data_IF_726470196370
#
_entry.id   IF_726470196370
#
_cell.length_a   1.000
_cell.length_b   1.000
_cell.length_c   1.000
_cell.angle_alpha   90.00
_cell.angle_beta   90.00
_cell.angle_gamma   90.00
#
_symmetry.space_group_name_H-M   'P 1'
#
loop_
_entity.id
_entity.type
_entity.pdbx_description
1 polymer ?
#
# COMPACT_ATOMS: atom_id res chain seq x y z
N UNK A 1 14.54 5.68 31.95
CA UNK A 1 13.51 6.06 32.54
C UNK A 1 12.19 6.01 31.82
N UNK A 2 11.63 5.17 31.45
CA UNK A 2 10.41 4.95 30.62
C UNK A 2 9.05 5.86 30.65
N UNK A 3 8.98 7.10 30.48
CA UNK A 3 7.67 7.88 30.53
C UNK A 3 6.30 7.00 30.12
N UNK A 4 5.67 6.71 30.82
CA UNK A 4 4.78 6.17 30.46
C UNK A 4 3.88 6.61 28.97
N UNK A 5 3.68 5.87 28.09
CA UNK A 5 3.17 6.01 26.81
C UNK A 5 2.16 6.82 26.80
N UNK A 6 1.71 7.95 27.29
CA UNK A 6 0.29 8.58 27.43
C UNK A 6 0.06 9.05 26.02
N UNK A 7 -1.18 8.75 25.70
CA UNK A 7 -1.95 8.75 24.54
C UNK A 7 -1.89 10.47 24.10
N UNK A 8 -1.91 11.14 23.34
CA UNK A 8 -2.06 12.84 23.16
C UNK A 8 -3.11 13.34 23.48
N UNK A 9 -3.87 12.65 23.12
CA UNK A 9 -5.47 12.87 23.26
C UNK A 9 -5.87 13.23 25.32
N UNK A 10 -5.37 12.60 25.49
CA UNK A 10 -5.35 12.55 27.41
C UNK A 10 -4.34 13.47 28.02
N UNK A 11 -3.25 14.41 27.37
CA UNK A 11 -2.87 15.75 27.59
C UNK A 11 -3.40 16.70 27.71
N UNK A 12 -3.12 17.99 28.81
CA UNK A 12 -3.49 19.27 28.61
C UNK A 12 -2.43 19.71 27.39
N UNK A 13 -3.42 21.76 27.14
CA UNK A 13 -2.30 21.77 25.90
C UNK A 13 -0.71 22.65 26.35
N UNK A 14 -0.56 22.70 27.97
CA UNK A 14 0.84 23.15 27.87
C UNK A 14 1.63 21.69 28.16
N UNK A 15 1.09 20.62 28.17
CA UNK A 15 1.63 19.46 28.43
C UNK A 15 2.07 19.02 27.23
N UNK A 16 1.04 19.41 25.97
CA UNK A 16 1.62 19.14 24.69
C UNK A 16 2.50 20.44 23.98
N UNK A 17 2.40 21.49 24.38
CA UNK A 17 3.38 22.19 24.32
C UNK A 17 4.92 21.80 24.89
N UNK A 18 4.51 21.24 25.83
CA UNK A 18 6.17 21.03 26.30
C UNK A 18 6.70 20.40 25.84
N UNK A 19 5.84 18.80 25.59
CA UNK A 19 6.07 17.36 24.85
C UNK A 19 6.59 17.99 23.45
N UNK A 20 6.16 18.44 22.78
CA UNK A 20 6.74 18.79 21.33
C UNK A 20 7.31 19.70 21.34
N UNK A 21 7.88 20.89 21.82
CA UNK A 21 8.72 21.84 21.95
C UNK A 21 8.00 22.39 21.36
N UNK A 22 6.81 23.37 21.47
CA UNK A 22 5.97 24.07 20.54
C UNK A 22 5.29 25.26 21.49
N UNK A 23 5.11 26.11 20.71
CA UNK A 23 4.37 27.42 21.42
C UNK A 23 2.98 27.47 20.93
N UNK A 24 2.14 28.27 21.86
CA UNK A 24 0.85 28.60 21.29
C UNK A 24 0.72 28.99 20.00
N UNK A 25 1.99 30.23 19.51
CA UNK A 25 2.17 30.78 18.20
C UNK A 25 2.69 29.58 17.20
N UNK A 26 2.61 28.95 17.32
CA UNK A 26 3.08 28.06 15.95
C UNK A 26 4.78 27.75 16.21
N UNK A 27 5.08 27.27 15.04
CA UNK A 27 6.09 26.90 14.84
C UNK A 27 7.25 28.16 13.57
N UNK A 28 8.05 28.66 14.38
CA UNK A 28 8.55 29.51 12.88
C UNK A 28 9.19 28.65 11.38
N UNK A 29 9.70 29.05 10.72
CA UNK A 29 9.55 28.47 9.26
C UNK A 29 10.39 27.70 9.47
N UNK A 30 11.92 28.03 9.95
CA UNK A 30 13.12 26.98 10.13
C UNK A 30 12.97 25.76 11.00
N UNK A 31 12.26 26.26 11.98
CA UNK A 31 11.79 25.06 12.47
C UNK A 31 10.44 24.19 11.87
N UNK A 32 9.62 24.44 11.00
CA UNK A 32 9.03 23.61 9.97
C UNK A 32 9.83 22.73 9.52
N UNK A 33 10.73 23.53 8.76
CA UNK A 33 12.03 23.01 7.73
C UNK A 33 12.59 21.61 8.31
N UNK A 34 13.13 21.99 9.49
CA UNK A 34 13.75 21.07 10.04
C UNK A 34 13.10 19.81 10.46
N UNK A 35 11.64 20.06 10.88
CA UNK A 35 11.22 18.75 11.28
C UNK A 35 10.49 18.31 9.81
N UNK A 36 10.19 18.88 8.48
CA UNK A 36 9.62 18.32 7.04
C UNK A 36 11.40 17.66 6.76
N UNK A 37 12.22 18.04 6.53
CA UNK A 37 13.93 16.92 6.47
C UNK A 37 13.65 16.08 7.73
N UNK A 38 13.49 16.34 8.95
CA UNK A 38 13.60 15.04 10.12
C UNK A 38 12.53 14.05 9.85
N UNK A 39 10.91 14.81 9.73
CA UNK A 39 10.32 13.47 9.46
C UNK A 39 9.52 13.35 8.33
N UNK A 40 10.13 13.89 7.37
CA UNK A 40 9.34 13.63 5.79
C UNK A 40 8.01 14.39 6.01
N UNK A 41 7.89 14.61 4.58
CA UNK A 41 6.27 15.00 3.93
C UNK A 41 4.85 14.58 4.58
N UNK A 42 4.03 14.40 5.67
CA UNK A 42 2.94 14.20 5.90
C UNK A 42 2.25 13.80 4.70
N UNK A 43 2.31 13.00 3.61
CA UNK A 43 1.95 11.97 2.84
C UNK A 43 2.02 10.91 2.68
N UNK A 44 1.06 9.40 2.80
CA UNK A 44 1.11 8.28 2.47
C UNK A 44 1.31 7.78 0.86
N UNK A 45 2.64 6.97 1.69
CA UNK A 45 3.67 6.55 0.61
C UNK A 45 2.40 5.96 -0.51
N UNK A 46 2.87 5.75 -2.14
CA UNK A 46 1.91 5.48 -2.93
C UNK A 46 2.47 3.98 -2.90
N UNK A 47 1.06 2.98 -2.84
CA UNK A 47 0.75 1.78 -3.11
C UNK A 47 2.11 1.23 -3.71
N UNK A 48 2.69 0.23 -4.10
CA UNK A 48 3.60 -0.32 -5.24
C UNK A 48 2.26 -0.44 -6.41
N UNK A 49 3.25 -0.39 -7.77
CA UNK A 49 2.65 -0.41 -9.01
C UNK A 49 3.02 -1.66 -9.23
N UNK A 50 1.86 -2.81 -9.45
CA UNK A 50 1.97 -4.39 -10.28
C UNK A 50 1.97 -3.90 -11.81
N UNK A 51 2.73 -4.28 -12.52
CA UNK A 51 2.45 -4.00 -14.04
C UNK A 51 1.65 -4.58 -14.60
N UNK A 52 0.72 -3.76 -15.52
CA UNK A 52 -0.44 -4.34 -16.12
C UNK A 52 -0.62 -6.42 -16.65
N UNK A 53 0.68 -6.17 -17.71
CA UNK A 53 0.73 -7.68 -17.88
C UNK A 53 0.76 -8.67 -16.71
N UNK A 54 1.26 -8.25 -15.98
CA UNK A 54 1.27 -9.38 -14.95
C UNK A 54 0.17 -9.26 -14.31
N UNK A 55 -1.02 -8.06 -13.90
CA UNK A 55 -2.09 -8.91 -13.54
C UNK A 55 -2.84 -9.28 -14.83
N UNK A 56 -2.85 -9.38 -16.07
CA UNK A 56 -3.97 -10.06 -16.82
C UNK A 56 -2.98 -11.41 -16.50
N UNK A 57 -1.77 -11.83 -16.61
CA UNK A 57 -1.46 -13.05 -16.35
C UNK A 57 -2.05 -13.93 -15.22
N UNK A 58 -2.71 -13.32 -13.90
CA UNK A 58 -3.20 -13.52 -12.99
C UNK A 58 -4.44 -14.24 -13.32
N UNK A 59 -5.36 -13.66 -14.55
CA UNK A 59 -6.67 -13.95 -15.01
C UNK A 59 -6.62 -14.92 -15.80
N UNK A 60 -5.59 -15.74 -16.22
CA UNK A 60 -5.24 -16.58 -17.14
C UNK A 60 -4.88 -17.85 -16.10
N UNK A 61 -4.84 -17.89 -14.97
CA UNK A 61 -4.23 -18.61 -13.91
C UNK A 61 -5.37 -19.26 -13.25
N UNK A 62 -6.67 -18.42 -12.86
CA UNK A 62 -7.43 -19.05 -11.73
C UNK A 62 -8.07 -20.60 -12.27
N UNK A 63 -9.04 -20.96 -11.57
CA UNK A 63 -9.03 -22.80 -11.10
C UNK A 63 -9.99 -22.78 -12.47
N UNK A 64 -11.04 -21.43 -12.82
CA UNK A 64 -11.53 -22.28 -13.91
C UNK A 64 -10.82 -21.86 -15.70
N UNK A 65 -9.94 -21.07 -15.27
CA UNK A 65 -9.19 -21.09 -16.70
C UNK A 65 -7.96 -22.35 -16.84
N UNK A 66 -7.80 -22.51 -15.33
CA UNK A 66 -6.94 -23.85 -15.70
C UNK A 66 -7.61 -25.58 -16.29
N UNK A 67 -9.11 -25.12 -16.07
CA UNK A 67 -10.02 -26.12 -16.40
C UNK A 67 -9.77 -26.30 -18.02
N UNK A 68 -10.25 -24.63 -18.25
CA UNK A 68 -10.38 -24.52 -19.89
C UNK A 68 -8.71 -24.88 -20.70
N UNK A 69 -7.72 -24.70 -20.11
CA UNK A 69 -6.42 -24.62 -20.99
C UNK A 69 -6.56 -26.54 -20.64
N UNK A 70 -6.11 -27.44 -19.99
CA UNK A 70 -6.69 -28.65 -19.50
C UNK A 70 -7.40 -28.85 -20.71
N UNK A 71 -8.58 -28.56 -20.68
CA UNK A 71 -9.99 -28.85 -21.42
C UNK A 71 -9.20 -28.61 -23.35
N UNK A 72 -8.62 -27.48 -23.50
CA UNK A 72 -8.22 -27.04 -25.01
C UNK A 72 -7.49 -27.78 -25.17
N UNK A 73 -6.09 -28.29 -24.29
CA UNK A 73 -5.18 -29.54 -24.41
C UNK A 73 -5.42 -30.92 -24.68
N UNK A 74 -6.49 -31.29 -23.81
CA UNK A 74 -7.37 -32.59 -24.31
C UNK A 74 -7.63 -32.58 -25.85
N UNK A 75 -8.21 -31.52 -26.02
CA UNK A 75 -9.18 -31.23 -27.10
C UNK A 75 -8.00 -31.22 -28.58
N UNK A 76 -6.96 -30.92 -28.18
CA UNK A 76 -5.74 -30.94 -29.70
C UNK A 76 -5.24 -32.48 -29.54
N UNK A 77 -5.64 -32.99 -28.64
CA UNK A 77 -4.38 -34.21 -28.41
C UNK A 77 -5.65 -35.23 -29.03
N UNK A 78 -6.99 -35.49 -28.69
CA UNK A 78 -8.02 -35.76 -28.88
C UNK A 78 -8.59 -35.85 -30.66
N UNK A 79 -7.85 -35.30 -31.54
CA UNK A 79 -8.09 -34.85 -32.70
C UNK A 79 -9.24 -34.51 -32.93
N UNK A 80 -10.05 -33.67 -32.47
CA UNK A 80 -10.84 -32.20 -32.16
C UNK A 80 -10.52 -31.27 -32.10
N UNK A 81 -9.94 -30.83 -33.44
CA UNK A 81 -9.37 -29.07 -33.09
C UNK A 81 -10.42 -28.34 -33.52
N UNK A 82 -11.23 -28.68 -33.75
CA UNK A 82 -12.92 -27.67 -33.97
C UNK A 82 -13.27 -27.14 -33.11
N UNK A 83 -12.76 -28.21 -31.46
CA UNK A 83 -13.54 -27.59 -30.60
C UNK A 83 -13.03 -26.71 -29.48
N UNK A 84 -11.36 -26.42 -30.21
CA UNK A 84 -10.18 -26.28 -29.49
C UNK A 84 -9.87 -24.89 -29.67
N UNK A 85 -10.30 -24.36 -30.98
CA UNK A 85 -10.15 -22.85 -32.07
C UNK A 85 -11.58 -22.75 -32.20
N UNK A 86 -12.03 -21.15 -32.12
CA UNK A 86 -13.29 -20.50 -32.72
C UNK A 86 -12.30 -19.03 -32.78
#
# INVERSE_FOLDING_TARGET
MDLPHRPIWTLSAEDVYQSFGISENGLSEDEAYERLVKFGANELPEPAHRPLWLRFTDQLRHFMALLLWVAGILAFISGTPQLGWA
#
